data_IF_515289321050
#
_entry.id   IF_515289321050
#
_cell.length_a   1.000
_cell.length_b   1.000
_cell.length_c   1.000
_cell.angle_alpha   90.00
_cell.angle_beta   90.00
_cell.angle_gamma   90.00
#
_symmetry.space_group_name_H-M   'P 1'
#
loop_
_entity.id
_entity.type
_entity.pdbx_description
1 polymer ?
#
# COMPACT_ATOMS: atom_id res chain seq x y z
N UNK A 1 -17.51 -36.29 -27.50
CA UNK A 1 -16.62 -35.47 -28.24
C UNK A 1 -16.76 -35.13 -29.75
N UNK A 2 -17.75 -35.81 -30.20
CA UNK A 2 -17.73 -35.38 -31.88
C UNK A 2 -17.98 -33.96 -32.02
N UNK A 3 -19.10 -33.38 -30.80
CA UNK A 3 -20.02 -32.32 -31.59
C UNK A 3 -18.95 -31.19 -31.44
N UNK A 4 -17.56 -30.77 -30.75
CA UNK A 4 -16.87 -29.86 -30.13
C UNK A 4 -15.85 -29.78 -31.06
N UNK A 5 -15.43 -30.99 -31.88
CA UNK A 5 -14.95 -31.27 -33.22
C UNK A 5 -15.44 -30.67 -34.31
N UNK A 6 -16.76 -30.74 -34.45
CA UNK A 6 -17.38 -30.79 -35.97
C UNK A 6 -17.75 -29.24 -35.77
N UNK A 7 -18.09 -28.50 -34.72
CA UNK A 7 -17.74 -27.01 -34.24
C UNK A 7 -16.51 -26.34 -34.68
N UNK A 8 -15.79 -26.65 -34.12
CA UNK A 8 -13.82 -26.24 -34.34
C UNK A 8 -13.54 -26.35 -36.08
N UNK A 9 -14.41 -27.17 -36.75
CA UNK A 9 -13.61 -27.60 -38.32
C UNK A 9 -14.42 -26.43 -39.42
N UNK A 10 -16.08 -26.31 -38.97
CA UNK A 10 -16.87 -25.32 -39.11
C UNK A 10 -16.35 -24.34 -38.71
N UNK A 11 -15.91 -23.17 -37.58
CA UNK A 11 -15.22 -22.36 -37.51
C UNK A 11 -14.23 -21.98 -38.49
N UNK A 12 -13.16 -23.45 -38.33
CA UNK A 12 -11.93 -23.22 -39.22
C UNK A 12 -11.91 -22.79 -40.63
N UNK A 13 -13.11 -23.36 -41.27
CA UNK A 13 -13.85 -23.23 -42.38
C UNK A 13 -14.28 -22.37 -43.11
N UNK A 14 -14.70 -21.24 -41.78
CA UNK A 14 -15.27 -20.20 -41.91
C UNK A 14 -14.17 -19.12 -42.02
N UNK A 15 -13.34 -19.03 -41.19
CA UNK A 15 -12.35 -18.31 -41.15
C UNK A 15 -11.62 -18.53 -42.42
N UNK A 16 -11.12 -19.59 -42.91
CA UNK A 16 -10.56 -19.91 -43.92
C UNK A 16 -10.95 -19.22 -45.17
N UNK A 17 -12.10 -19.91 -45.28
CA UNK A 17 -13.49 -19.15 -46.53
C UNK A 17 -13.28 -17.67 -46.55
N UNK A 18 -13.00 -17.09 -45.49
CA UNK A 18 -13.02 -15.20 -45.55
C UNK A 18 -11.92 -15.04 -44.79
N UNK A 19 -11.08 -14.99 -45.22
CA UNK A 19 -9.50 -14.53 -44.04
C UNK A 19 -9.64 -13.13 -43.94
N UNK A 20 -9.42 -12.08 -44.82
CA UNK A 20 -9.26 -10.89 -44.66
C UNK A 20 -10.33 -10.56 -44.05
N UNK A 21 -11.78 -10.36 -44.55
CA UNK A 21 -13.02 -9.81 -43.50
C UNK A 21 -12.92 -10.64 -42.05
N UNK A 22 -12.22 -11.67 -41.53
CA UNK A 22 -12.04 -12.16 -40.06
C UNK A 22 -11.36 -11.20 -39.62
N UNK A 23 -9.82 -11.06 -40.61
CA UNK A 23 -8.87 -10.03 -39.89
C UNK A 23 -8.69 -8.65 -40.29
N UNK A 24 -9.80 -8.31 -40.76
CA UNK A 24 -10.16 -6.67 -40.59
C UNK A 24 -11.33 -6.61 -39.21
N UNK A 25 -12.20 -7.31 -38.89
CA UNK A 25 -12.82 -7.79 -37.46
C UNK A 25 -11.94 -7.70 -36.46
N UNK A 26 -10.78 -8.50 -36.09
CA UNK A 26 -10.69 -8.69 -35.42
C UNK A 26 -9.49 -7.33 -34.82
N UNK A 27 -8.85 -7.19 -36.04
CA UNK A 27 -8.41 -5.76 -35.55
C UNK A 27 -9.14 -4.82 -35.54
N UNK A 28 -10.36 -4.27 -36.21
CA UNK A 28 -11.11 -3.04 -35.66
C UNK A 28 -11.42 -3.36 -33.85
N UNK A 29 -11.67 -4.48 -33.69
CA UNK A 29 -12.11 -5.13 -31.99
C UNK A 29 -11.04 -4.98 -31.46
N UNK A 30 -9.88 -5.26 -31.51
CA UNK A 30 -8.69 -5.23 -30.77
C UNK A 30 -8.68 -3.60 -30.81
N UNK A 31 -8.49 -2.67 -31.76
CA UNK A 31 -7.76 -1.55 -31.93
C UNK A 31 -8.92 -0.70 -30.77
N UNK A 32 -10.45 -0.97 -31.18
CA UNK A 32 -10.93 -0.39 -29.88
C UNK A 32 -11.12 -0.85 -28.63
N UNK A 33 -11.00 -2.01 -28.47
CA UNK A 33 -10.11 -2.20 -26.71
C UNK A 33 -8.93 -1.32 -26.45
N UNK A 34 -7.89 -1.37 -27.33
CA UNK A 34 -6.88 -0.74 -27.04
C UNK A 34 -6.79 0.76 -26.95
N UNK A 35 -8.19 1.48 -27.87
CA UNK A 35 -8.48 3.46 -27.86
C UNK A 35 -9.15 3.32 -26.39
N UNK A 36 -9.89 2.10 -26.12
CA UNK A 36 -10.52 2.09 -24.93
C UNK A 36 -9.37 2.31 -23.76
N UNK A 37 -8.13 2.37 -23.47
CA UNK A 37 -7.12 2.38 -22.88
C UNK A 37 -6.83 3.72 -23.01
N UNK A 38 -7.14 4.33 -23.76
CA UNK A 38 -5.91 5.73 -24.53
C UNK A 38 -6.82 6.80 -23.73
N UNK A 39 -8.00 6.75 -23.60
CA UNK A 39 -9.04 7.34 -22.85
C UNK A 39 -9.62 6.81 -21.75
N UNK A 40 -9.05 5.51 -20.91
CA UNK A 40 -9.41 5.10 -19.49
C UNK A 40 -8.27 4.40 -19.30
N UNK A 41 -6.97 5.30 -18.84
CA UNK A 41 -5.19 4.60 -18.68
C UNK A 41 -5.86 3.66 -17.66
N UNK A 42 -5.19 2.74 -17.45
CA UNK A 42 -4.99 2.27 -16.16
C UNK A 42 -4.35 2.76 -14.96
N UNK A 43 -5.43 2.35 -13.78
CA UNK A 43 -4.41 3.07 -12.62
C UNK A 43 -3.83 2.05 -12.05
N UNK A 44 -2.91 2.11 -11.72
CA UNK A 44 -1.43 1.02 -11.03
C UNK A 44 -1.91 1.44 -9.46
N UNK A 45 -2.39 0.67 -8.66
CA UNK A 45 -2.38 0.94 -7.60
C UNK A 45 -1.32 0.32 -6.59
N UNK A 46 -0.43 1.22 -6.15
CA UNK A 46 0.64 0.48 -5.06
C UNK A 46 0.22 0.65 -3.93
N UNK A 47 -0.66 1.06 -3.47
CA UNK A 47 -1.07 0.74 -1.84
C UNK A 47 -1.55 -0.54 -1.56
N UNK A 48 -0.39 -1.06 -0.63
CA UNK A 48 -0.64 -2.37 -0.19
C UNK A 48 -2.00 -2.79 0.77
N UNK A 49 -2.55 -2.07 1.55
CA UNK A 49 -3.81 -2.13 2.27
C UNK A 49 -4.56 -2.44 1.05
N UNK A 50 -4.80 -1.87 0.08
CA UNK A 50 -5.73 -2.30 -1.10
C UNK A 50 -6.04 -3.43 -1.59
N UNK A 51 -4.57 -4.03 -1.62
CA UNK A 51 -4.76 -5.37 -2.82
C UNK A 51 -4.92 -6.54 -1.68
N UNK A 52 -4.15 -6.50 -0.24
CA UNK A 52 -4.65 -7.87 0.72
C UNK A 52 -5.74 -7.45 1.49
N UNK A 53 -6.25 -6.27 2.42
CA UNK A 53 -7.87 -6.08 2.87
C UNK A 53 -8.96 -5.98 2.24
N UNK A 54 -9.74 -6.90 2.44
CA UNK A 54 -11.03 -7.31 2.36
C UNK A 54 -12.01 -5.90 2.88
N UNK A 55 -12.28 -4.88 1.34
CA UNK A 55 -12.98 -3.85 1.44
C UNK A 55 -13.56 -3.45 2.60
N UNK A 56 -14.95 -4.87 3.09
CA UNK A 56 -15.68 -4.57 4.06
C UNK A 56 -15.74 -5.34 5.56
N UNK A 57 -14.23 -5.51 5.78
CA UNK A 57 -14.09 -6.18 6.55
C UNK A 57 -13.83 -5.54 8.10
N UNK A 58 -14.10 -5.95 9.31
CA UNK A 58 -14.18 -5.08 10.52
C UNK A 58 -12.85 -4.79 10.44
N UNK A 59 -12.08 -5.02 10.23
CA UNK A 59 -10.15 -4.38 10.39
C UNK A 59 -10.36 -3.42 9.69
N UNK A 60 -11.00 -2.93 8.34
CA UNK A 60 -11.56 -1.98 7.99
C UNK A 60 -12.14 -0.65 8.93
N UNK A 61 -13.11 -1.17 9.86
CA UNK A 61 -13.80 -0.27 10.58
C UNK A 61 -12.90 0.46 11.74
N UNK A 62 -12.06 -1.07 12.29
CA UNK A 62 -11.28 -0.69 13.78
C UNK A 62 -10.39 0.60 13.32
N UNK A 63 -10.05 0.21 12.14
CA UNK A 63 -8.62 0.85 11.52
C UNK A 63 -9.13 2.30 11.21
N UNK A 64 -10.24 2.54 10.68
CA UNK A 64 -10.78 4.03 10.39
C UNK A 64 -11.07 4.70 12.01
N UNK A 65 -11.77 4.00 12.83
CA UNK A 65 -12.12 4.14 14.42
C UNK A 65 -11.13 4.60 15.04
N UNK A 66 -10.13 3.77 14.82
CA UNK A 66 -8.53 4.17 15.40
C UNK A 66 -8.06 5.89 14.60
N UNK A 67 -8.64 5.89 13.18
CA UNK A 67 -7.87 7.35 12.43
C UNK A 67 -8.79 8.41 13.16
N UNK A 68 -10.06 7.96 13.37
CA UNK A 68 -10.91 9.17 13.76
C UNK A 68 -10.70 9.88 15.37
N UNK A 69 -9.82 8.91 15.98
CA UNK A 69 -9.62 8.90 17.13
C UNK A 69 -8.62 10.02 17.21
N UNK A 70 -7.35 10.02 16.02
CA UNK A 70 -6.12 10.71 15.95
C UNK A 70 -6.64 12.21 14.83
N UNK A 71 -8.10 12.20 14.64
CA UNK A 71 -8.67 13.12 13.77
C UNK A 71 -7.33 13.09 12.49
N UNK A 72 -7.36 12.03 12.40
CA UNK A 72 -6.77 11.98 10.95
C UNK A 72 -7.71 11.07 9.55
N UNK A 73 -7.04 10.94 8.63
CA UNK A 73 -7.61 10.10 7.87
C UNK A 73 -6.76 9.01 7.99
N UNK A 74 -7.71 7.69 7.39
CA UNK A 74 -6.91 6.44 7.60
C UNK A 74 -6.40 6.19 6.98
N UNK A 75 -6.68 6.45 5.30
CA UNK A 75 -5.24 6.79 4.33
C UNK A 75 -4.36 7.28 4.30
N UNK A 76 -4.41 8.27 5.42
CA UNK A 76 -3.04 9.48 5.44
C UNK A 76 -2.42 9.15 7.18
N UNK A 77 -2.82 7.81 7.62
CA UNK A 77 -2.09 7.49 9.39
C UNK A 77 -0.91 6.78 8.27
N UNK A 78 0.47 7.04 8.88
CA UNK A 78 1.23 6.21 9.02
C UNK A 78 1.96 5.98 10.09
N UNK A 79 2.23 4.54 10.60
CA UNK A 79 3.22 4.62 11.79
C UNK A 79 4.12 4.10 11.64
N UNK A 80 5.40 4.88 12.58
CA UNK A 80 6.33 4.54 12.23
C UNK A 80 7.31 3.85 13.78
N UNK A 81 7.24 2.33 13.98
CA UNK A 81 7.56 1.61 14.74
C UNK A 81 9.55 1.43 14.67
N UNK A 82 10.23 1.59 15.92
CA UNK A 82 11.10 1.58 15.79
C UNK A 82 11.74 0.59 17.06
N UNK A 83 11.88 -0.22 16.60
CA UNK A 83 12.41 -1.77 17.48
C UNK A 83 13.95 -2.07 17.76
N UNK A 84 14.29 -2.05 18.87
CA UNK A 84 15.52 -1.79 19.23
C UNK A 84 15.71 -3.43 20.14
N UNK A 85 16.80 -4.13 19.43
CA UNK A 85 17.15 -5.21 19.99
C UNK A 85 18.69 -5.63 20.56
N UNK A 86 18.71 -6.37 21.11
CA UNK A 86 20.26 -6.73 21.55
C UNK A 86 21.04 -7.19 20.19
N UNK A 87 22.77 -6.25 20.22
CA UNK A 87 22.89 -6.63 18.96
C UNK A 87 23.50 -8.47 19.03
N UNK A 88 23.56 -9.05 20.50
CA UNK A 88 24.44 -10.17 20.08
C UNK A 88 23.23 -11.23 19.94
N UNK A 89 23.48 -12.37 19.43
CA UNK A 89 22.19 -13.15 19.44
C UNK A 89 22.33 -14.21 20.95
N UNK A 90 23.21 -14.12 21.19
CA UNK A 90 23.37 -14.74 22.61
C UNK A 90 22.44 -13.97 23.98
N UNK A 91 22.62 -12.95 23.88
CA UNK A 91 21.53 -11.74 24.53
C UNK A 91 20.41 -12.09 24.12
N UNK A 92 19.80 -12.92 25.24
CA UNK A 92 18.21 -13.11 24.94
C UNK A 92 17.33 -11.98 25.45
N UNK A 93 17.76 -11.01 25.91
CA UNK A 93 17.11 -9.81 27.09
C UNK A 93 18.03 -8.56 26.69
N UNK A 94 17.21 -7.49 26.11
CA UNK A 94 17.70 -6.57 26.06
C UNK A 94 17.51 -6.04 27.57
N UNK A 95 19.03 -5.51 28.25
CA UNK A 95 19.04 -4.84 29.37
C UNK A 95 18.77 -3.51 29.56
N UNK A 96 17.45 -3.08 30.09
CA UNK A 96 17.53 -1.49 30.36
C UNK A 96 18.08 -0.67 31.14
N UNK A 97 19.26 -0.44 31.00
CA UNK A 97 19.93 0.30 31.39
C UNK A 97 19.95 1.89 31.91
N UNK A 98 20.38 2.89 32.20
CA UNK A 98 20.15 4.05 31.94
C UNK A 98 20.82 5.07 30.80
N UNK A 99 21.83 4.18 30.62
CA UNK A 99 22.67 4.63 29.27
C UNK A 99 21.66 4.59 28.30
N UNK A 100 21.15 3.12 27.98
CA UNK A 100 20.58 3.04 27.02
C UNK A 100 19.16 3.95 26.60
N UNK A 101 18.58 4.45 28.32
CA UNK A 101 17.37 5.08 27.88
C UNK A 101 18.26 6.48 27.54
N UNK A 102 18.70 7.29 27.54
CA UNK A 102 19.74 8.02 27.27
C UNK A 102 20.07 8.35 25.84
N UNK A 103 20.12 7.04 25.42
CA UNK A 103 20.77 6.73 23.98
C UNK A 103 19.24 6.98 23.35
N UNK A 104 18.15 6.36 23.66
CA UNK A 104 17.21 5.93 23.29
C UNK A 104 16.81 7.42 23.37
N UNK A 105 16.54 8.58 24.11
CA UNK A 105 16.02 9.95 24.23
C UNK A 105 17.01 10.46 22.66
N UNK A 106 18.02 10.57 23.08
CA UNK A 106 19.00 11.27 21.85
C UNK A 106 18.42 11.07 20.37
N UNK A 107 17.99 9.50 20.50
CA UNK A 107 17.59 9.58 18.47
C UNK A 107 16.26 9.70 18.93
N UNK A 108 15.24 9.60 19.69
CA UNK A 108 13.65 11.17 19.42
C UNK A 108 14.11 11.97 19.21
N UNK A 109 15.34 12.49 19.67
CA UNK A 109 15.29 14.02 19.45
C UNK A 109 16.14 13.77 18.11
N UNK A 110 16.93 13.12 17.84
CA UNK A 110 17.66 13.02 16.42
C UNK A 110 16.63 13.08 14.68
N UNK A 111 15.77 12.36 15.42
CA UNK A 111 14.53 11.98 14.81
C UNK A 111 12.96 12.88 14.73
N UNK A 112 13.20 13.48 15.71
CA UNK A 112 12.25 14.87 16.20
C UNK A 112 13.36 16.08 15.17
N UNK A 113 14.75 16.33 15.27
CA UNK A 113 15.27 17.16 14.16
C UNK A 113 15.42 17.07 13.01
N UNK A 114 15.09 16.00 12.74
CA UNK A 114 14.83 16.07 10.99
C UNK A 114 14.31 16.89 10.14
N UNK A 115 14.78 17.32 9.15
CA UNK A 115 13.88 18.16 7.92
C UNK A 115 13.94 18.02 6.21
N UNK A 116 12.87 18.16 5.47
CA UNK A 116 13.86 17.13 4.45
C UNK A 116 13.42 18.53 3.79
N UNK A 117 14.60 18.93 3.03
CA UNK A 117 14.94 19.66 1.81
C UNK A 117 13.68 19.65 1.11
N UNK A 118 12.78 21.13 0.92
CA UNK A 118 11.80 21.28 -0.12
C UNK A 118 12.03 22.72 -0.73
N UNK A 119 11.70 22.79 -1.90
CA UNK A 119 12.28 24.21 -2.83
C UNK A 119 11.40 25.17 -2.41
N UNK A 120 9.94 25.78 -1.62
CA UNK A 120 9.44 26.45 -0.86
C UNK A 120 9.69 26.92 0.53
N UNK A 121 9.77 25.68 1.46
CA UNK A 121 10.15 25.57 2.80
C UNK A 121 10.50 24.31 3.37
N UNK A 122 11.42 23.89 4.46
CA UNK A 122 12.00 22.90 4.46
C UNK A 122 10.83 22.45 5.46
N UNK A 123 10.92 20.77 4.93
CA UNK A 123 9.43 20.36 5.33
C UNK A 123 9.87 19.91 7.14
N UNK A 124 9.47 19.87 7.93
CA UNK A 124 10.36 19.56 9.33
C UNK A 124 8.87 18.00 9.94
N UNK A 125 9.50 17.21 10.73
CA UNK A 125 9.42 15.74 11.15
C UNK A 125 7.55 16.41 12.19
N UNK A 126 7.73 17.19 12.93
CA UNK A 126 6.82 17.45 13.85
C UNK A 126 5.69 18.60 13.14
N UNK A 127 5.99 18.66 11.95
CA UNK A 127 4.65 19.11 10.81
C UNK A 127 3.75 18.04 10.74
N UNK A 128 4.31 16.79 10.73
CA UNK A 128 3.51 15.24 10.48
C UNK A 128 3.39 15.05 12.10
N UNK A 129 3.22 15.13 13.06
CA UNK A 129 3.17 14.26 14.24
C UNK A 129 2.07 14.64 14.58
N UNK A 130 1.30 13.71 15.03
CA UNK A 130 -0.57 13.73 15.48
C UNK A 130 -0.19 14.37 16.67
N UNK A 131 -0.92 15.64 17.78
CA UNK A 131 -0.87 15.55 18.93
C UNK A 131 -1.30 15.06 19.56
N UNK A 132 0.37 14.44 20.64
CA UNK A 132 -0.55 12.90 21.56
C UNK A 132 -0.28 11.39 20.82
N UNK A 133 -0.12 11.54 19.67
CA UNK A 133 0.11 10.40 19.01
C UNK A 133 1.62 9.26 19.61
N UNK A 134 1.74 9.42 20.22
CA UNK A 134 2.83 8.95 20.97
C UNK A 134 2.43 7.48 21.61
N UNK A 135 1.96 6.44 20.67
CA UNK A 135 1.87 4.40 20.83
C UNK A 135 2.02 4.35 22.62
N UNK A 136 3.19 5.32 23.41
CA UNK A 136 3.43 4.93 24.44
C UNK A 136 2.60 5.49 25.41
N UNK A 137 1.31 6.56 25.51
CA UNK A 137 0.52 7.36 25.80
C UNK A 137 -0.22 6.50 25.97
N UNK A 138 -0.73 5.40 25.07
CA UNK A 138 -1.81 4.09 25.24
C UNK A 138 -0.74 3.32 27.02
N UNK A 139 0.55 3.01 26.57
CA UNK A 139 1.23 2.30 27.43
C UNK A 139 0.85 2.87 28.95
N UNK A 140 1.58 4.16 29.08
CA UNK A 140 1.22 5.11 30.00
C UNK A 140 0.35 5.09 30.26
N UNK A 141 -0.92 5.26 30.06
CA UNK A 141 -2.36 5.11 30.48
C UNK A 141 -3.05 3.88 31.27
N UNK A 142 -2.39 2.86 31.37
CA UNK A 142 -2.48 1.42 31.87
C UNK A 142 -1.40 1.23 33.41
N UNK A 143 -0.52 2.45 33.80
CA UNK A 143 -0.16 2.67 35.17
C UNK A 143 -1.34 3.07 35.83
#
# INVERSE_FOLDING_TARGET
>A
MGNIANISSQFGYFIGTYPLQTIGVVLLLCFSILVSFIFHPPIIETDIRHGFVHRNSRSVLEFQRFAEFYNSSWTDIEMMVVMIQPKYPNDKVLQITPQLCDQIKQLELHIQSFEVPNSVKPIKYNEFHIPGGNVNYFFDAFK
#
